data_IF_935060634842
#
_entry.id   IF_935060634842
#
_cell.length_a   1.000
_cell.length_b   1.000
_cell.length_c   1.000
_cell.angle_alpha   90.00
_cell.angle_beta   90.00
_cell.angle_gamma   90.00
#
_symmetry.space_group_name_H-M   'P 1'
#
loop_
_entity.id
_entity.type
_entity.pdbx_description
1 polymer ?
#
# COMPACT_ATOMS: atom_id res chain seq x y z
N UNK A 1 -4.63 -41.51 15.22
CA UNK A 1 -4.09 -40.64 15.82
C UNK A 1 -2.47 -40.19 15.28
N UNK A 2 -1.73 -40.07 14.70
CA UNK A 2 -0.79 -39.78 13.91
C UNK A 2 -0.15 -38.06 14.69
N UNK A 3 1.19 -38.01 15.23
CA UNK A 3 1.44 -36.56 15.39
C UNK A 3 1.95 -35.64 14.59
N UNK A 4 0.99 -34.76 14.41
CA UNK A 4 1.09 -33.81 13.26
C UNK A 4 2.52 -33.10 13.77
N UNK A 5 3.21 -33.29 12.50
CA UNK A 5 4.99 -32.87 12.61
C UNK A 5 5.03 -31.57 12.48
N UNK A 6 5.00 -30.59 13.66
CA UNK A 6 5.32 -29.76 13.60
C UNK A 6 6.83 -29.10 12.69
N UNK A 7 6.22 -28.48 11.78
CA UNK A 7 7.23 -27.86 10.67
C UNK A 7 7.86 -27.57 10.99
N UNK A 8 9.58 -27.72 11.35
CA UNK A 8 10.96 -26.66 11.70
C UNK A 8 11.12 -26.41 10.00
N UNK A 9 10.88 -25.20 10.26
CA UNK A 9 11.95 -24.44 9.25
C UNK A 9 13.39 -24.93 9.47
N UNK A 10 13.83 -25.26 8.19
CA UNK A 10 15.20 -24.74 8.32
C UNK A 10 15.58 -23.58 8.08
N UNK A 11 17.27 -23.32 8.62
CA UNK A 11 17.68 -21.40 8.51
C UNK A 11 17.92 -21.53 6.77
N UNK A 12 18.36 -22.52 5.93
CA UNK A 12 18.20 -22.12 4.66
C UNK A 12 17.11 -21.56 4.18
N UNK A 13 15.73 -22.43 4.41
CA UNK A 13 14.33 -21.82 3.94
C UNK A 13 14.37 -20.30 4.11
N UNK A 14 14.91 -19.73 5.36
CA UNK A 14 14.30 -18.59 5.56
C UNK A 14 15.18 -17.37 4.56
N UNK A 15 17.11 -18.00 4.52
CA UNK A 15 17.65 -17.78 3.70
C UNK A 15 17.12 -17.41 2.23
N UNK A 16 16.78 -18.87 1.35
CA UNK A 16 16.02 -18.78 0.31
C UNK A 16 14.85 -17.45 0.51
N UNK A 17 14.04 -17.30 1.01
CA UNK A 17 12.99 -16.37 1.01
C UNK A 17 13.24 -15.48 1.11
N UNK A 18 14.20 -14.58 1.68
CA UNK A 18 14.79 -13.50 1.56
C UNK A 18 15.76 -13.09 0.58
N UNK A 19 16.21 -14.29 -0.02
CA UNK A 19 17.23 -14.10 -1.06
C UNK A 19 15.95 -13.65 -2.35
N UNK A 20 15.02 -14.78 -2.30
CA UNK A 20 13.71 -14.53 -3.02
C UNK A 20 12.93 -12.77 -3.09
N UNK A 21 12.80 -12.90 -2.00
CA UNK A 21 12.44 -10.64 -2.01
C UNK A 21 13.08 -10.16 -2.25
N UNK A 22 14.53 -10.16 -2.07
CA UNK A 22 15.50 -9.39 -3.04
C UNK A 22 15.40 -9.59 -4.16
N UNK A 23 15.61 -10.79 -4.79
CA UNK A 23 15.67 -10.98 -6.38
C UNK A 23 13.96 -10.41 -6.84
N UNK A 24 13.52 -10.40 -6.01
CA UNK A 24 12.02 -9.93 -6.69
C UNK A 24 11.95 -8.55 -7.11
N UNK A 25 12.60 -8.15 -5.67
CA UNK A 25 12.69 -6.24 -5.52
C UNK A 25 13.94 -5.89 -6.60
N UNK A 26 14.73 -6.59 -7.03
CA UNK A 26 15.22 -6.42 -7.92
C UNK A 26 15.39 -6.35 -9.28
N UNK A 27 13.93 -7.23 -9.30
CA UNK A 27 13.63 -7.32 -10.94
C UNK A 27 12.45 -6.52 -10.90
N UNK A 28 11.70 -5.90 -9.78
CA UNK A 28 10.74 -4.69 -9.91
C UNK A 28 11.69 -3.47 -10.43
N UNK A 29 12.89 -3.38 -9.73
CA UNK A 29 13.45 -1.75 -10.04
C UNK A 29 14.06 -2.02 -11.70
N UNK A 30 14.61 -2.53 -11.99
CA UNK A 30 15.21 -3.36 -13.04
C UNK A 30 14.15 -3.22 -14.25
N UNK A 31 12.88 -3.86 -14.04
CA UNK A 31 11.61 -3.81 -14.98
C UNK A 31 9.87 -4.37 -14.85
N UNK A 32 9.79 -3.08 -13.92
CA UNK A 32 8.63 -2.82 -12.97
C UNK A 32 8.19 -1.48 -13.96
N UNK A 33 7.06 -0.84 -13.69
CA UNK A 33 6.48 0.24 -14.47
C UNK A 33 7.41 1.84 -14.59
N UNK A 34 7.81 1.94 -13.19
CA UNK A 34 8.69 3.11 -13.16
C UNK A 34 9.78 2.37 -13.81
N UNK A 35 10.55 1.65 -14.16
CA UNK A 35 11.89 1.31 -14.55
C UNK A 35 11.60 1.44 -16.22
N UNK A 36 10.59 0.54 -16.63
CA UNK A 36 9.56 1.18 -17.95
C UNK A 36 9.57 2.11 -18.50
N UNK A 37 8.85 3.18 -17.55
CA UNK A 37 8.95 4.30 -18.33
C UNK A 37 9.98 4.69 -18.38
N UNK A 38 11.41 5.16 -17.73
CA UNK A 38 12.52 5.41 -17.46
C UNK A 38 12.93 4.87 -19.08
N UNK A 39 13.19 3.74 -19.01
CA UNK A 39 13.75 3.47 -20.14
C UNK A 39 13.14 3.51 -21.66
N UNK A 40 12.21 3.70 -21.71
CA UNK A 40 10.97 4.52 -23.01
C UNK A 40 11.37 5.88 -23.41
N UNK A 41 11.28 6.67 -21.94
CA UNK A 41 11.34 8.21 -21.77
C UNK A 41 13.30 8.30 -22.29
N UNK A 42 14.09 7.56 -21.84
CA UNK A 42 15.46 7.70 -22.39
C UNK A 42 15.79 7.45 -23.67
N UNK A 43 14.99 6.53 -24.29
CA UNK A 43 15.02 5.81 -25.92
C UNK A 43 14.45 7.21 -26.56
N UNK A 44 13.23 7.25 -26.12
CA UNK A 44 12.56 8.55 -27.20
C UNK A 44 13.31 10.10 -26.96
N UNK A 45 14.05 10.29 -26.11
CA UNK A 45 14.94 11.46 -25.68
C UNK A 45 16.04 11.57 -26.70
N UNK A 46 17.03 10.16 -26.59
CA UNK A 46 17.60 9.78 -27.36
C UNK A 46 18.16 9.74 -29.07
N UNK A 47 16.47 8.93 -29.29
CA UNK A 47 15.61 9.64 -30.68
C UNK A 47 15.68 10.47 -31.54
N UNK A 48 15.27 11.78 -30.48
CA UNK A 48 15.14 13.05 -30.74
C UNK A 48 16.06 13.34 -31.25
N UNK A 49 17.65 13.45 -30.37
CA UNK A 49 19.21 13.60 -30.32
C UNK A 49 20.10 13.61 -31.79
N UNK A 50 19.64 12.28 -31.91
CA UNK A 50 19.71 11.45 -33.06
C UNK A 50 19.12 11.60 -34.07
N UNK A 51 19.56 12.33 -35.38
CA UNK A 51 18.89 12.91 -36.88
C UNK A 51 19.16 10.93 -37.57
N UNK A 52 18.20 10.38 -36.95
CA UNK A 52 18.07 8.74 -37.21
C UNK A 52 16.65 9.39 -37.37
N UNK A 53 16.61 8.06 -38.58
CA UNK A 53 15.05 7.79 -39.14
C UNK A 53 14.24 6.80 -37.84
N UNK A 54 14.44 6.75 -37.50
CA UNK A 54 13.16 6.03 -36.18
C UNK A 54 12.45 7.22 -35.26
N UNK A 55 10.89 7.20 -35.78
CA UNK A 55 10.27 8.10 -34.86
C UNK A 55 10.25 7.65 -33.28
N UNK A 56 9.96 8.83 -32.65
CA UNK A 56 9.97 9.08 -31.27
C UNK A 56 8.99 7.77 -30.75
N UNK A 57 8.13 7.39 -31.55
CA UNK A 57 7.49 6.60 -30.94
C UNK A 57 7.28 5.23 -31.75
N UNK A 58 8.32 4.83 -32.44
CA UNK A 58 9.04 3.91 -32.62
C UNK A 58 10.28 2.67 -31.55
N UNK A 59 10.94 4.29 -31.01
CA UNK A 59 11.77 3.96 -30.31
C UNK A 59 11.59 3.86 -29.11
N UNK A 60 10.53 4.53 -28.44
CA UNK A 60 9.80 4.09 -27.55
C UNK A 60 8.89 2.84 -27.33
N UNK A 61 8.10 2.53 -28.38
CA UNK A 61 7.73 1.09 -28.65
C UNK A 61 8.53 0.32 -28.71
N UNK A 62 9.50 0.41 -29.17
CA UNK A 62 10.99 -0.81 -29.36
C UNK A 62 11.52 -1.39 -27.76
N UNK A 63 11.95 0.07 -27.18
CA UNK A 63 12.46 -0.12 -25.84
C UNK A 63 11.34 -0.75 -24.92
N UNK A 64 10.14 -0.54 -25.02
CA UNK A 64 9.00 -0.88 -23.98
C UNK A 64 8.96 -2.45 -24.48
N UNK A 65 9.03 -2.83 -25.77
CA UNK A 65 8.89 -4.47 -25.83
C UNK A 65 9.84 -5.27 -25.65
N UNK A 66 11.24 -4.65 -25.67
CA UNK A 66 12.62 -5.02 -25.61
C UNK A 66 12.24 -5.11 -23.59
N UNK A 67 11.92 -4.44 -23.04
CA UNK A 67 11.63 -4.58 -21.10
C UNK A 67 10.16 -5.32 -21.08
N UNK A 68 9.41 -5.92 -21.30
CA UNK A 68 8.55 -6.54 -21.43
C UNK A 68 9.48 -7.74 -21.90
N UNK A 69 9.95 -8.12 -22.89
CA UNK A 69 10.50 -9.39 -23.32
C UNK A 69 11.43 -9.91 -22.11
N UNK A 70 12.40 -8.55 -21.44
CA UNK A 70 13.52 -9.01 -20.48
C UNK A 70 12.75 -9.35 -19.25
N UNK A 71 11.60 -8.58 -18.53
CA UNK A 71 11.04 -9.02 -17.63
C UNK A 71 10.64 -10.39 -17.78
N UNK A 72 9.71 -10.65 -18.61
CA UNK A 72 8.83 -12.13 -18.91
C UNK A 72 10.44 -13.70 -18.44
N UNK A 73 11.50 -12.62 -19.14
CA UNK A 73 12.37 -13.77 -18.97
C UNK A 73 12.87 -13.39 -17.35
N UNK A 74 12.93 -12.63 -17.06
CA UNK A 74 13.04 -12.74 -15.71
C UNK A 74 12.15 -13.09 -14.47
N UNK A 75 10.85 -13.00 -14.79
CA UNK A 75 10.03 -13.55 -14.08
C UNK A 75 9.99 -15.57 -14.30
N UNK A 76 10.09 -16.03 -15.56
CA UNK A 76 10.34 -17.35 -15.90
C UNK A 76 11.78 -17.87 -14.81
N UNK A 77 12.40 -17.15 -14.79
CA UNK A 77 13.84 -17.02 -13.85
C UNK A 77 13.64 -17.03 -12.60
N UNK A 78 12.61 -16.17 -12.06
CA UNK A 78 12.15 -16.36 -10.81
C UNK A 78 11.71 -17.45 -9.95
N UNK A 79 10.27 -17.76 -10.77
CA UNK A 79 9.64 -18.69 -10.95
C UNK A 79 10.09 -20.41 -11.20
N UNK A 80 11.23 -20.25 -12.07
CA UNK A 80 11.79 -21.60 -11.86
C UNK A 80 12.84 -21.61 -10.86
N UNK A 81 13.52 -20.50 -10.18
CA UNK A 81 14.01 -20.84 -9.39
C UNK A 81 13.58 -21.04 -7.56
N UNK A 82 11.89 -20.23 -7.74
CA UNK A 82 11.56 -19.67 -6.02
C UNK A 82 10.12 -20.71 -5.60
N UNK A 83 9.78 -21.27 -7.29
CA UNK A 83 8.34 -21.35 -7.45
C UNK A 83 7.95 -22.44 -6.44
N UNK A 84 8.94 -23.56 -6.11
CA UNK A 84 8.90 -24.79 -5.11
C UNK A 84 8.48 -23.87 -3.62
N UNK A 85 9.31 -23.19 -3.50
CA UNK A 85 9.86 -22.20 -2.19
C UNK A 85 8.31 -21.44 -1.96
N UNK A 86 8.13 -20.42 -3.13
CA UNK A 86 6.69 -19.91 -3.15
C UNK A 86 5.87 -21.00 -2.31
N UNK A 87 5.29 -21.73 -3.19
CA UNK A 87 3.89 -22.90 -3.45
C UNK A 87 4.45 -23.21 -2.12
N UNK A 88 4.93 -23.42 -1.28
CA UNK A 88 4.94 -23.80 0.08
C UNK A 88 5.12 -23.26 1.34
N UNK A 89 5.08 -21.96 0.90
CA UNK A 89 4.59 -20.88 1.47
C UNK A 89 3.06 -20.88 0.99
N UNK A 90 2.27 -21.39 0.18
CA UNK A 90 0.90 -20.99 -0.30
C UNK A 90 1.12 -19.29 -0.98
N UNK A 91 2.13 -18.99 -1.71
CA UNK A 91 2.19 -18.09 -2.64
C UNK A 91 2.56 -18.02 -3.87
N UNK A 92 2.39 -17.31 -4.85
CA UNK A 92 2.51 -17.51 -6.08
C UNK A 92 3.00 -16.10 -6.73
N UNK A 93 3.57 -15.74 -7.45
CA UNK A 93 4.18 -14.54 -8.44
C UNK A 93 3.23 -14.57 -9.41
N UNK A 94 2.85 -13.28 -9.71
CA UNK A 94 1.54 -12.52 -10.52
C UNK A 94 1.97 -11.41 -11.08
N UNK A 95 1.92 -11.38 -12.12
CA UNK A 95 2.05 -10.27 -13.07
C UNK A 95 1.19 -9.12 -13.08
N UNK A 96 1.43 -8.22 -12.71
CA UNK A 96 -0.20 -7.68 -12.62
C UNK A 96 -0.27 -6.14 -14.09
N UNK A 97 -1.41 -6.19 -14.52
CA UNK A 97 -1.83 -5.85 -15.74
C UNK A 97 -0.94 -4.12 -15.82
N UNK A 98 -0.37 -4.04 -17.07
CA UNK A 98 0.48 -2.18 -16.91
C UNK A 98 -0.85 -1.00 -17.09
N UNK A 99 -0.33 -0.43 -17.35
CA UNK A 99 -1.30 0.84 -16.97
C UNK A 99 -1.85 0.98 -18.67
N UNK A 100 -1.68 0.65 -19.12
CA UNK A 100 -2.38 0.68 -21.03
C UNK A 100 -1.66 -0.66 -21.87
N UNK A 101 -2.46 -0.63 -23.07
CA UNK A 101 -2.21 -1.73 -23.61
C UNK A 101 -1.26 -1.75 -24.74
N UNK A 102 0.16 -0.37 -24.03
CA UNK A 102 1.73 -0.09 -24.71
C UNK A 102 2.60 -0.97 -23.48
N UNK A 103 2.38 -1.27 -22.34
CA UNK A 103 2.71 -1.74 -21.53
C UNK A 103 2.17 -2.74 -20.76
N UNK A 104 1.93 -4.01 -21.43
CA UNK A 104 1.61 -5.63 -21.27
C UNK A 104 1.63 -5.62 -19.98
N UNK A 105 2.34 -5.87 -19.71
CA UNK A 105 3.02 -6.72 -18.41
C UNK A 105 3.46 -5.02 -17.07
N UNK A 106 3.06 -5.55 -16.05
CA UNK A 106 3.16 -4.91 -14.96
C UNK A 106 4.41 -5.44 -14.24
N UNK A 107 4.05 -4.43 -12.63
CA UNK A 107 5.35 -5.12 -11.42
C UNK A 107 4.83 -6.52 -11.41
N UNK A 108 5.84 -7.37 -10.62
CA UNK A 108 5.27 -8.64 -10.36
C UNK A 108 5.14 -8.43 -9.09
N UNK A 109 4.19 -9.10 -8.18
CA UNK A 109 3.99 -9.21 -7.03
C UNK A 109 4.15 -10.62 -6.50
N UNK A 110 3.86 -10.57 -5.27
CA UNK A 110 3.41 -12.36 -4.54
C UNK A 110 2.20 -11.66 -4.65
N UNK A 111 1.40 -12.74 -4.80
CA UNK A 111 -0.18 -13.18 -4.49
C UNK A 111 -0.21 -14.70 -3.46
N UNK A 112 -0.76 -13.63 -2.52
CA UNK A 112 -1.03 -15.45 -1.19
C UNK A 112 -2.36 -15.83 -1.93
N UNK A 113 -1.75 -17.43 -2.53
CA UNK A 113 -2.68 -18.56 -3.39
C UNK A 113 -3.62 -19.56 -2.54
N UNK A 114 -2.71 -19.46 -1.00
CA UNK A 114 -3.15 -20.35 -0.28
C UNK A 114 -3.37 -19.81 1.03
N UNK A 115 -4.05 -18.76 1.91
CA UNK A 115 -4.02 -17.92 2.64
C UNK A 115 -3.82 -18.97 4.28
N UNK A 116 -4.59 -20.12 4.24
CA UNK A 116 -4.31 -21.24 4.97
C UNK A 116 -2.62 -21.73 5.66
N UNK A 117 -2.13 -22.32 4.43
CA UNK A 117 -0.98 -22.43 4.33
C UNK A 117 0.06 -21.46 4.65
N UNK A 118 0.05 -20.38 4.15
CA UNK A 118 1.04 -18.94 4.50
C UNK A 118 0.71 -18.61 5.89
N UNK A 119 -0.64 -18.56 6.42
CA UNK A 119 -0.38 -18.31 7.65
C UNK A 119 0.05 -19.19 8.52
N UNK A 120 0.04 -20.67 8.54
CA UNK A 120 0.70 -21.27 9.48
C UNK A 120 2.02 -21.72 9.15
N UNK A 121 2.40 -21.68 8.31
CA UNK A 121 4.16 -21.10 7.88
C UNK A 121 4.84 -19.94 7.92
N UNK A 122 3.91 -18.63 8.40
CA UNK A 122 4.57 -17.70 9.10
C UNK A 122 4.58 -17.87 10.67
N UNK A 123 4.05 -18.19 11.30
CA UNK A 123 4.15 -18.95 12.78
C UNK A 123 5.62 -19.46 12.96
N UNK A 124 5.75 -20.05 12.56
CA UNK A 124 7.06 -20.62 12.20
C UNK A 124 8.34 -19.91 11.85
N UNK A 125 7.86 -18.88 10.69
CA UNK A 125 9.02 -17.60 10.50
C UNK A 125 9.22 -16.56 11.57
N UNK A 126 8.17 -16.27 11.99
CA UNK A 126 8.18 -15.36 12.99
C UNK A 126 9.44 -15.79 14.29
N UNK A 127 9.36 -16.77 14.21
CA UNK A 127 10.55 -17.65 16.07
C UNK A 127 11.69 -17.16 15.65
N UNK A 128 12.37 -17.20 14.12
CA UNK A 128 13.70 -17.04 13.81
C UNK A 128 14.31 -15.54 13.47
N UNK A 129 13.11 -14.43 13.21
CA UNK A 129 13.70 -13.67 12.36
C UNK A 129 14.22 -12.83 13.62
N UNK A 130 15.30 -12.24 13.93
CA UNK A 130 16.06 -11.76 14.81
C UNK A 130 16.87 -10.46 14.45
N UNK A 131 16.07 -10.15 13.10
CA UNK A 131 17.28 -8.14 12.90
C UNK A 131 16.34 -8.15 11.09
N UNK A 132 16.38 -7.26 10.94
CA UNK A 132 15.99 -6.10 9.69
C UNK A 132 16.41 -6.90 7.92
N UNK A 133 17.47 -7.97 8.22
CA UNK A 133 17.91 -8.40 6.96
C UNK A 133 17.07 -9.76 6.55
N UNK A 134 16.69 -10.74 8.04
CA UNK A 134 15.92 -11.33 7.93
C UNK A 134 13.99 -11.62 7.99
N UNK A 135 14.01 -10.21 7.78
CA UNK A 135 12.59 -9.68 7.94
C UNK A 135 11.98 -9.35 6.52
N UNK A 136 13.13 -9.10 5.18
CA UNK A 136 12.94 -8.45 4.35
C UNK A 136 11.65 -9.45 3.40
N UNK A 137 11.44 -10.69 3.79
CA UNK A 137 10.45 -11.32 3.01
C UNK A 137 9.51 -10.88 3.78
N UNK A 138 8.79 -10.86 4.76
CA UNK A 138 7.99 -10.64 6.20
C UNK A 138 7.59 -9.20 5.43
N UNK A 139 8.62 -7.92 5.80
CA UNK A 139 7.64 -6.60 4.84
C UNK A 139 7.38 -6.71 3.50
N UNK A 140 8.06 -7.18 2.56
CA UNK A 140 7.63 -7.75 1.34
C UNK A 140 5.91 -8.44 1.25
N UNK A 141 5.58 -9.74 2.16
CA UNK A 141 4.30 -10.03 1.89
C UNK A 141 3.51 -9.34 2.45
N UNK A 142 4.08 -8.37 4.00
CA UNK A 142 2.68 -7.88 5.18
C UNK A 142 2.33 -6.45 4.04
N UNK A 143 3.17 -5.73 3.28
CA UNK A 143 2.88 -4.73 2.38
C UNK A 143 1.60 -5.58 0.91
N UNK A 144 2.01 -6.49 0.64
CA UNK A 144 1.78 -7.10 -0.74
C UNK A 144 -0.01 -7.57 -0.09
N UNK A 145 0.07 -7.83 1.10
CA UNK A 145 -1.23 -8.65 2.08
C UNK A 145 -1.98 -7.26 2.35
N UNK A 146 -1.61 -5.98 2.65
CA UNK A 146 -1.96 -5.04 2.82
C UNK A 146 -2.79 -3.77 1.85
N UNK A 147 -2.08 -4.40 0.33
CA UNK A 147 -2.80 -4.17 -0.48
C UNK A 147 -4.15 -5.22 -1.13
N UNK A 148 -3.60 -6.61 -0.80
CA UNK A 148 -5.12 -7.30 -1.29
C UNK A 148 -5.89 -7.11 -0.21
N UNK A 149 -6.05 -6.94 0.69
CA UNK A 149 -7.14 -7.11 1.85
C UNK A 149 -7.67 -5.84 1.77
N UNK A 150 -7.42 -4.85 0.95
CA UNK A 150 -8.09 -3.87 0.30
C UNK A 150 -8.71 -3.74 -1.41
N UNK A 151 -8.73 -4.87 -1.72
CA UNK A 151 -9.30 -5.65 -3.02
C UNK A 151 -11.26 -5.99 -2.78
N UNK A 152 -11.57 -6.10 -4.04
CA UNK A 152 -13.00 -6.91 -3.44
C UNK A 152 -12.65 -7.89 -3.74
N UNK A 153 -12.09 -9.16 -3.80
CA UNK A 153 -11.78 -10.44 -3.44
C UNK A 153 -10.61 -10.21 -2.03
N UNK A 154 -10.27 -9.47 -1.30
CA UNK A 154 -10.16 -9.61 -0.26
C UNK A 154 -10.74 -9.42 1.30
N UNK A 155 -11.91 -7.98 0.30
CA UNK A 155 -12.64 -7.80 1.22
C UNK A 155 -13.79 -8.75 1.54
N UNK A 156 -13.69 -9.86 0.91
CA UNK A 156 -14.57 -11.21 0.58
C UNK A 156 -13.82 -12.16 1.53
N UNK A 157 -13.29 -12.06 1.30
CA UNK A 157 -12.58 -13.89 2.24
C UNK A 157 -12.60 -13.64 3.51
N UNK A 158 -13.85 -14.12 3.49
CA UNK A 158 -14.20 -14.82 5.03
C UNK A 158 -13.32 -15.59 5.72
N UNK A 159 -11.88 -16.44 5.07
CA UNK A 159 -11.48 -17.30 5.90
C UNK A 159 -9.89 -16.54 6.01
N UNK A 160 -9.82 -15.50 5.28
CA UNK A 160 -8.30 -14.90 5.56
C UNK A 160 -9.14 -13.56 6.47
N UNK A 161 -9.73 -13.51 6.83
CA UNK A 161 -10.15 -11.84 7.49
C UNK A 161 -11.01 -12.76 9.14
N UNK A 162 -11.08 -13.78 9.03
CA UNK A 162 -11.30 -14.39 10.28
C UNK A 162 -10.06 -14.81 11.16
N UNK A 163 -9.16 -15.22 10.12
CA UNK A 163 -7.80 -15.56 11.17
C UNK A 163 -6.77 -14.53 11.14
N UNK A 164 -7.42 -12.97 10.32
CA UNK A 164 -6.42 -11.66 10.63
C UNK A 164 -5.75 -11.36 12.00
N UNK A 165 -6.74 -11.95 13.22
CA UNK A 165 -6.28 -11.51 14.30
C UNK A 165 -4.99 -12.27 15.14
N UNK A 166 -4.93 -13.53 14.68
CA UNK A 166 -4.19 -14.04 14.98
C UNK A 166 -2.98 -13.88 14.20
N UNK A 167 -3.13 -13.42 12.78
CA UNK A 167 -1.68 -12.71 12.06
C UNK A 167 -0.99 -11.33 12.58
N UNK A 168 -1.82 -10.78 12.83
CA UNK A 168 -1.62 -9.43 14.07
C UNK A 168 -1.20 -9.39 15.36
N UNK A 169 -1.04 -10.64 15.60
CA UNK A 169 -0.80 -11.19 17.22
C UNK A 169 0.76 -11.36 17.34
N UNK A 170 0.23 -12.42 15.95
CA UNK A 170 2.10 -13.14 15.40
C UNK A 170 3.04 -12.24 14.99
N UNK A 171 2.40 -11.24 14.40
CA UNK A 171 3.47 -10.22 13.84
C UNK A 171 3.48 -8.85 14.94
N UNK A 172 2.88 -9.10 15.78
CA UNK A 172 2.75 -8.05 17.04
C UNK A 172 4.07 -7.65 17.64
N UNK A 173 5.07 -8.97 18.01
CA UNK A 173 6.20 -8.50 18.31
C UNK A 173 7.50 -8.22 17.55
N UNK A 174 7.09 -8.27 16.15
CA UNK A 174 8.13 -7.70 14.82
C UNK A 174 7.60 -6.19 14.77
N UNK A 175 6.46 -5.79 14.85
CA UNK A 175 5.89 -4.34 15.07
C UNK A 175 6.84 -3.46 16.10
N UNK A 176 6.63 -4.20 17.76
CA UNK A 176 7.37 -3.54 18.59
C UNK A 176 8.53 -3.24 18.37
N UNK A 177 9.25 -4.27 17.53
CA UNK A 177 10.93 -3.99 17.36
C UNK A 177 11.16 -3.04 16.37
N UNK A 178 10.56 -2.50 15.42
CA UNK A 178 10.26 -1.73 14.45
C UNK A 178 10.76 -2.43 13.16
N UNK A 179 11.03 -3.53 13.27
CA UNK A 179 11.06 -4.40 12.39
C UNK A 179 9.93 -4.58 11.16
N UNK A 180 8.67 -4.50 10.94
CA UNK A 180 7.60 -4.41 10.52
C UNK A 180 6.46 -3.60 11.02
N UNK A 181 5.31 -2.84 9.84
CA UNK A 181 4.64 -2.68 9.41
C UNK A 181 3.29 -3.20 9.50
N UNK A 182 2.70 -3.41 10.78
CA UNK A 182 1.01 -4.28 11.19
C UNK A 182 0.44 -3.14 10.97
N UNK A 183 -0.11 -2.09 11.08
CA UNK A 183 -0.43 -0.93 10.94
C UNK A 183 -2.15 -1.02 10.28
N UNK A 184 -1.80 -1.15 9.04
CA UNK A 184 -3.33 -1.84 8.53
C UNK A 184 -4.26 -3.11 8.67
N UNK A 185 -3.04 -3.99 8.77
CA UNK A 185 -3.39 -5.58 9.03
C UNK A 185 -4.80 -5.23 10.47
N UNK A 186 -3.46 -4.39 11.26
CA UNK A 186 -4.48 -4.18 12.66
C UNK A 186 -5.88 -3.91 13.02
N UNK A 187 -5.73 -2.63 12.09
CA UNK A 187 -6.91 -1.58 11.62
C UNK A 187 -8.01 -2.43 11.41
N UNK A 188 -7.71 -3.85 10.43
CA UNK A 188 -8.57 -4.57 9.29
C UNK A 188 -9.23 -5.43 10.21
N UNK A 189 -8.23 -6.05 10.81
CA UNK A 189 -8.85 -6.91 12.17
C UNK A 189 -10.04 -6.36 13.14
N UNK A 190 -9.63 -5.00 13.48
CA UNK A 190 -10.07 -4.53 14.57
C UNK A 190 -11.82 -4.48 14.22
N UNK A 191 -11.92 -3.77 12.79
CA UNK A 191 -13.04 -3.35 12.07
C UNK A 191 -13.73 -4.48 11.82
N UNK A 192 -13.46 -5.63 11.58
CA UNK A 192 -13.74 -6.52 10.79
C UNK A 192 -14.62 -7.54 11.73
N UNK A 193 -13.97 -7.35 13.24
CA UNK A 193 -14.46 -8.06 14.13
C UNK A 193 -15.99 -7.21 14.68
N UNK A 194 -15.65 -5.70 14.80
CA UNK A 194 -16.85 -4.96 14.80
C UNK A 194 -18.47 -4.44 14.15
N UNK A 195 -17.78 -5.36 12.41
CA UNK A 195 -18.66 -5.57 11.72
C UNK A 195 -18.49 -3.85 11.03
N UNK A 196 -17.39 -3.01 10.82
CA UNK A 196 -17.17 -2.01 10.34
C UNK A 196 -16.12 -1.82 9.04
N UNK A 197 -15.46 -3.02 8.59
CA UNK A 197 -14.78 -3.27 7.85
C UNK A 197 -14.93 -2.35 6.55
N UNK A 198 -16.52 -2.26 5.90
CA UNK A 198 -16.48 -1.55 4.78
C UNK A 198 -16.16 -0.13 5.04
N UNK A 199 -16.89 0.39 6.36
CA UNK A 199 -16.49 1.67 6.35
C UNK A 199 -14.73 2.19 6.58
N UNK A 200 -14.07 1.49 7.73
CA UNK A 200 -13.02 2.13 7.56
C UNK A 200 -12.03 1.55 6.47
N UNK A 201 -12.47 0.37 5.20
CA UNK A 201 -11.92 0.45 4.43
C UNK A 201 -12.31 1.57 3.51
N UNK A 202 -13.63 2.16 3.16
CA UNK A 202 -13.88 3.57 2.13
C UNK A 202 -12.99 4.45 2.72
N UNK A 203 -12.86 4.95 3.83
CA UNK A 203 -11.75 6.27 4.78
C UNK A 203 -10.64 5.67 4.41
N UNK A 204 -9.92 4.91 4.17
CA UNK A 204 -8.48 4.33 3.68
C UNK A 204 -8.61 4.52 2.44
N UNK A 205 -9.32 3.72 1.63
CA UNK A 205 -9.51 4.55 -0.05
C UNK A 205 -9.55 5.79 -0.43
N UNK A 206 -9.96 6.68 0.64
CA UNK A 206 -10.20 8.20 0.32
C UNK A 206 -8.79 8.40 1.08
N UNK A 207 -7.89 7.84 1.89
CA UNK A 207 -6.66 8.53 2.22
C UNK A 207 -7.36 9.11 3.67
N UNK A 208 -7.85 9.20 4.62
CA UNK A 208 -8.32 10.09 5.11
C UNK A 208 -7.51 9.77 6.14
N UNK A 209 -7.16 8.17 6.91
CA UNK A 209 -6.43 8.00 8.24
C UNK A 209 -4.70 7.94 7.53
N UNK A 210 -4.14 9.41 6.67
CA UNK A 210 -2.68 9.46 6.90
C UNK A 210 -2.67 10.67 7.90
N UNK A 211 -1.75 10.19 8.58
CA UNK A 211 -1.17 10.82 10.08
C UNK A 211 -0.84 12.50 9.65
N UNK A 212 -1.45 13.39 10.45
CA UNK A 212 -0.99 14.90 9.95
C UNK A 212 0.40 15.05 9.77
N UNK A 213 0.63 15.80 8.97
CA UNK A 213 2.43 16.16 8.65
C UNK A 213 3.26 14.36 8.25
N UNK A 214 2.20 13.38 7.58
CA UNK A 214 3.05 12.19 7.57
C UNK A 214 2.29 11.97 5.79
N UNK A 215 3.02 12.63 4.95
CA UNK A 215 2.71 12.25 3.58
C UNK A 215 1.37 13.44 2.95
N UNK A 216 0.86 12.83 1.95
CA UNK A 216 -0.03 13.82 1.24
C UNK A 216 -1.48 13.45 1.96
N UNK A 217 -2.60 14.23 2.79
CA UNK A 217 -3.37 13.86 3.11
C UNK A 217 -4.14 14.98 3.90
N UNK A 218 -5.15 15.06 4.75
CA UNK A 218 -6.14 15.82 5.34
C UNK A 218 -5.27 16.73 5.97
N UNK A 219 -4.50 16.55 6.60
CA UNK A 219 -3.55 17.58 7.62
C UNK A 219 -2.46 18.39 6.31
N UNK A 220 -2.37 18.06 5.79
CA UNK A 220 -1.40 18.06 4.30
C UNK A 220 -1.51 18.92 3.34
N UNK A 221 -2.73 19.04 2.86
CA UNK A 221 -3.59 19.10 1.71
C UNK A 221 -3.23 21.00 1.28
N UNK A 222 -2.82 21.55 2.68
CA UNK A 222 -2.62 22.73 2.37
C UNK A 222 -1.60 23.40 1.54
N UNK A 223 -0.57 22.45 1.44
CA UNK A 223 0.64 22.63 0.94
C UNK A 223 0.74 22.45 -0.14
N UNK A 224 0.17 21.44 -1.01
CA UNK A 224 0.23 21.49 -2.46
C UNK A 224 -1.18 22.12 -3.44
N UNK A 225 -1.67 22.25 -2.87
CA UNK A 225 -3.24 22.71 -3.29
C UNK A 225 -3.82 23.87 -3.75
N UNK A 226 -4.85 24.01 -4.42
CA UNK A 226 -5.43 25.57 -4.42
C UNK A 226 -6.37 25.32 -3.72
N UNK A 227 -7.28 26.39 -3.34
CA UNK A 227 -8.74 27.13 -2.33
C UNK A 227 -9.57 26.21 -2.39
N UNK A 228 -9.67 26.33 -4.08
CA UNK A 228 -10.99 25.54 -4.64
C UNK A 228 -10.45 24.05 -4.65
N UNK A 229 -9.76 23.45 -4.98
CA UNK A 229 -9.01 22.03 -4.49
C UNK A 229 -9.07 21.57 -2.95
N UNK A 230 -8.70 22.96 -2.16
CA UNK A 230 -9.11 22.09 -0.72
C UNK A 230 -10.31 22.25 -0.11
N UNK A 231 -11.59 22.41 -0.83
CA UNK A 231 -12.77 23.46 -0.60
C UNK A 231 -13.47 21.40 -0.89
N UNK A 232 -13.01 21.00 -2.21
CA UNK A 232 -13.98 20.41 -2.93
C UNK A 232 -12.98 18.53 -1.98
N UNK A 233 -11.93 18.76 -1.44
CA UNK A 233 -11.35 17.39 -0.79
C UNK A 233 -11.88 17.29 0.54
N UNK A 234 -12.00 18.58 1.01
CA UNK A 234 -12.64 18.64 2.50
C UNK A 234 -13.89 17.91 2.32
N UNK A 235 -14.48 18.39 1.35
CA UNK A 235 -16.07 18.18 0.72
C UNK A 235 -16.03 16.73 0.79
N UNK A 236 -15.25 16.16 0.26
CA UNK A 236 -15.58 14.62 0.08
C UNK A 236 -15.17 14.02 1.02
N UNK A 237 -13.99 14.81 1.90
CA UNK A 237 -13.41 14.27 3.51
C UNK A 237 -15.24 13.97 4.42
N UNK A 238 -15.80 14.75 4.42
CA UNK A 238 -17.03 15.12 5.23
C UNK A 238 -18.25 13.86 4.68
N UNK A 239 -18.63 14.00 3.27
CA UNK A 239 -18.91 13.08 2.77
C UNK A 239 -18.64 11.78 3.41
N UNK A 240 -17.62 10.98 3.12
CA UNK A 240 -16.77 9.94 3.13
C UNK A 240 -17.27 9.98 4.93
N UNK A 241 -17.07 10.57 6.01
CA UNK A 241 -17.54 10.68 7.15
C UNK A 241 -18.70 10.24 7.75
N UNK A 242 -20.10 11.48 6.48
CA UNK A 242 -21.03 11.47 7.08
C UNK A 242 -21.73 9.89 6.59
N UNK A 243 -21.51 9.48 5.81
CA UNK A 243 -21.39 7.74 5.50
C UNK A 243 -21.29 6.56 6.64
N UNK A 244 -20.25 7.03 7.24
CA UNK A 244 -19.78 6.20 8.44
C UNK A 244 -20.65 6.72 9.86
N UNK A 245 -21.95 7.33 9.81
CA UNK A 245 -22.66 7.39 10.79
C UNK A 245 -23.18 6.30 11.12
N UNK A 246 -23.66 5.41 10.32
CA UNK A 246 -24.04 4.20 10.84
C UNK A 246 -22.80 2.95 11.44
N UNK A 247 -21.91 3.79 11.39
CA UNK A 247 -20.81 2.32 12.02
C UNK A 247 -19.76 2.87 13.12
N UNK A 248 -20.72 3.37 14.50
CA UNK A 248 -20.44 4.18 14.92
C UNK A 248 -19.03 4.23 15.79
N UNK A 249 -18.15 3.39 15.56
CA UNK A 249 -16.62 3.54 16.14
C UNK A 249 -15.87 3.98 14.52
N UNK A 250 -16.22 3.40 13.99
CA UNK A 250 -15.11 4.50 12.36
C UNK A 250 -15.54 5.85 12.36
N UNK A 251 -16.74 6.15 12.81
CA UNK A 251 -17.46 7.18 12.54
C UNK A 251 -16.84 8.32 13.78
N UNK A 252 -16.78 7.66 14.65
CA UNK A 252 -16.07 8.75 15.65
C UNK A 252 -14.91 8.41 15.69
N UNK A 253 -13.82 7.75 15.50
CA UNK A 253 -12.44 7.47 15.29
C UNK A 253 -12.09 8.70 14.16
N UNK A 254 -12.64 8.22 13.14
CA UNK A 254 -12.60 9.64 12.00
C UNK A 254 -12.96 11.08 11.92
N UNK A 255 -14.02 11.23 13.07
CA UNK A 255 -14.51 12.55 13.10
C UNK A 255 -13.04 13.03 13.63
N UNK A 256 -12.97 12.00 15.13
CA UNK A 256 -11.65 13.16 15.85
C UNK A 256 -10.19 12.85 15.16
N UNK A 257 -9.73 11.98 14.07
CA UNK A 257 -8.65 12.64 13.39
C UNK A 257 -8.70 13.51 12.15
N UNK A 258 -10.03 13.79 11.73
CA UNK A 258 -9.99 14.77 10.95
C UNK A 258 -9.95 15.84 11.44
N UNK A 259 -10.71 16.26 12.80
CA UNK A 259 -10.57 17.24 13.70
C UNK A 259 -8.98 17.85 13.95
N UNK A 260 -8.16 16.70 14.34
CA UNK A 260 -6.99 16.67 14.34
C UNK A 260 -6.31 16.89 12.85
N UNK A 261 -6.22 16.85 11.89
CA UNK A 261 -6.16 17.15 10.42
C UNK A 261 -6.10 18.68 10.47
N UNK A 262 -7.55 19.20 11.01
CA UNK A 262 -7.51 20.67 10.64
C UNK A 262 -7.24 21.50 11.30
N UNK A 263 -6.40 21.07 12.80
CA UNK A 263 -5.54 21.71 13.61
C UNK A 263 -4.40 21.77 13.01
N UNK A 264 -4.12 20.57 12.92
CA UNK A 264 -2.74 20.83 11.98
C UNK A 264 -2.30 21.49 10.99
N UNK A 265 -3.20 21.18 9.85
CA UNK A 265 -3.25 22.15 8.64
C UNK A 265 -3.56 23.83 8.88
N UNK A 266 -4.39 24.33 9.98
CA UNK A 266 -4.37 25.66 10.50
C UNK A 266 -2.97 26.32 10.89
N UNK A 267 -2.19 25.36 12.01
CA UNK A 267 -1.21 25.40 12.16
C UNK A 267 -0.24 25.89 11.53
N UNK A 268 -0.24 25.23 9.92
CA UNK A 268 1.12 24.97 9.22
C UNK A 268 0.69 26.43 8.67
N UNK A 269 -0.65 27.33 7.90
CA UNK A 269 -0.39 28.06 7.22
C UNK A 269 0.18 29.22 7.61
N UNK A 270 0.46 29.40 8.84
CA UNK A 270 1.40 30.60 8.87
C UNK A 270 2.60 30.40 9.06
N UNK A 271 3.16 29.36 8.67
CA UNK A 271 4.43 28.86 8.50
C UNK A 271 4.86 28.53 6.73
N UNK A 272 3.97 29.07 6.09
CA UNK A 272 3.81 28.87 4.53
C UNK A 272 4.49 29.93 3.91
N UNK A 273 5.47 30.48 3.79
CA UNK A 273 5.67 31.84 3.28
C UNK A 273 5.25 31.90 1.80
N UNK A 274 5.03 30.98 1.01
CA UNK A 274 4.78 31.19 -0.49
C UNK A 274 3.45 31.14 -0.57
N UNK A 275 2.73 31.66 0.53
CA UNK A 275 0.67 31.86 0.36
C UNK A 275 0.84 33.49 0.68
N UNK A 276 0.23 34.03 0.19
CA UNK A 276 -0.38 35.63 0.89
C UNK A 276 -1.13 35.76 1.60
N UNK A 277 -1.43 36.50 2.76
CA UNK A 277 -1.84 36.40 3.38
C UNK A 277 -3.64 36.85 3.23
N UNK A 278 -3.97 37.12 2.22
CA UNK A 278 -5.15 36.59 1.74
C UNK A 278 -5.32 34.68 1.34
N UNK A 279 -4.58 34.45 0.86
CA UNK A 279 -4.56 32.97 0.84
C UNK A 279 -4.36 32.25 1.71
N UNK A 280 -3.94 32.26 2.52
CA UNK A 280 -3.97 32.31 3.87
C UNK A 280 -5.30 32.33 4.72
N UNK A 281 -5.87 33.41 4.69
CA UNK A 281 -7.36 33.12 4.97
C UNK A 281 -8.29 32.81 4.41
N UNK A 282 -8.32 32.72 3.36
CA UNK A 282 -9.15 31.66 2.35
C UNK A 282 -9.00 30.12 2.43
N UNK A 283 -8.00 30.23 2.77
CA UNK A 283 -8.01 28.07 3.20
C UNK A 283 -8.16 28.33 4.92
N UNK A 284 -8.12 29.27 5.86
CA UNK A 284 -8.28 29.03 7.42
C UNK A 284 -9.89 29.02 7.19
N UNK A 285 -10.63 29.83 6.06
CA UNK A 285 -11.82 30.21 6.17
C UNK A 285 -12.67 28.47 5.74
N UNK A 286 -11.96 27.79 4.57
CA UNK A 286 -12.15 26.67 3.97
C UNK A 286 -11.91 25.64 5.36
N UNK A 287 -11.08 25.41 6.34
CA UNK A 287 -11.04 24.94 7.40
C UNK A 287 -12.18 24.91 8.59
N UNK A 288 -12.29 26.43 8.51
CA UNK A 288 -13.52 26.48 9.84
C UNK A 288 -14.58 26.42 9.09
N UNK A 289 -14.63 26.40 8.05
CA UNK A 289 -16.25 25.56 7.46
C UNK A 289 -16.53 24.40 7.93
N UNK A 290 -15.51 23.55 7.60
CA UNK A 290 -15.95 22.00 7.77
C UNK A 290 -15.41 21.81 9.08
N UNK A 291 -15.23 22.54 10.15
CA UNK A 291 -15.29 22.14 11.52
C UNK A 291 -16.47 22.16 12.26
N UNK A 292 -17.14 22.97 12.30
CA UNK A 292 -18.59 22.42 12.98
C UNK A 292 -19.37 21.33 12.36
N UNK A 293 -19.06 21.06 11.02
CA UNK A 293 -19.41 20.01 10.57
C UNK A 293 -18.98 18.34 11.28
N UNK A 294 -17.90 18.61 11.25
CA UNK A 294 -16.83 17.28 12.56
C UNK A 294 -17.07 17.55 13.59
N UNK A 295 -17.70 19.02 14.52
CA UNK A 295 -17.93 18.95 15.68
C UNK A 295 -19.46 18.44 16.05
N UNK A 296 -20.30 18.79 15.35
CA UNK A 296 -21.63 18.44 15.35
C UNK A 296 -22.00 16.92 15.52
N UNK A 297 -22.22 16.56 16.57
CA UNK A 297 -22.62 15.04 16.76
C UNK A 297 -21.91 14.44 18.35
N UNK A 298 -20.94 15.28 19.25
CA UNK A 298 -20.46 15.35 20.24
C UNK A 298 -21.41 15.43 21.69
N UNK A 299 -22.60 15.64 20.92
CA UNK A 299 -24.05 16.20 22.35
C UNK A 299 -25.10 15.53 21.27
N UNK A 300 -25.29 14.33 21.41
CA UNK A 300 -26.77 13.34 21.65
C UNK A 300 -26.37 12.15 21.88
#
# INVERSE_FOLDING_TARGET
MTPESKFELTSYELKDLNLMAQKLAEHNAAYGVGARFGKSLAAGLLARVSDGEQSLDSAMRNAANESVSDGNVGITALRAKFGEVAKAYGIRFEEKPGLDDSAPIGEVIVVIDHPSVFLDRIESLISKITDENQAIFLKAVVKDFSIFIKTEEGKQDEHLLSRLDEVVQMLEPLSENQLLDVRVLREVSKHHRSGELEGYLEAEEAGLWNKPGVGFGPGDWVRDITADLLDEQWSKAVTVLERQKPQGSVYNDLQSHLLECIVHSDGLLDSMEYLTPEQREEFRNILKKYTPRLVGNLSA
#
